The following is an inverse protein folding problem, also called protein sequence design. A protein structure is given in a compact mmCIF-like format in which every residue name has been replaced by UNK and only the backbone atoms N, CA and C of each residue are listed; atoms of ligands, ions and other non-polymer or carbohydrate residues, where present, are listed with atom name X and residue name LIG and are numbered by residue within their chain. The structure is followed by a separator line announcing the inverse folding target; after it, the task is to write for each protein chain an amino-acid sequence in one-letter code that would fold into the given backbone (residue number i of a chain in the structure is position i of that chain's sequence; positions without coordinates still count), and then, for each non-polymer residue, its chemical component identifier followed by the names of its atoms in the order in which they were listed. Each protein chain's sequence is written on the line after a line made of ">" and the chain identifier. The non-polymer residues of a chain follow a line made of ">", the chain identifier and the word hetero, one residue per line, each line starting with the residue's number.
data_IF_694605738998
#
_entry.id   IF_694605738998
#
_cell.length_a   1.000
_cell.length_b   1.000
_cell.length_c   1.000
_cell.angle_alpha   90.00
_cell.angle_beta   90.00
_cell.angle_gamma   90.00
#
_symmetry.space_group_name_H-M   'P 1'
#
loop_
_entity.id
_entity.type
_entity.pdbx_description
1 polymer ?
#
# COMPACT_ATOMS: atom_id res chain seq x y z
N UNK A 1 -40.72 -78.82 28.97
CA UNK A 1 -40.31 -78.11 27.82
C UNK A 1 -40.69 -76.89 27.69
N UNK A 2 -39.97 -75.96 27.56
CA UNK A 2 -38.79 -75.29 27.03
C UNK A 2 -38.81 -74.09 27.17
N UNK A 3 -37.94 -73.42 28.21
CA UNK A 3 -36.86 -72.93 28.35
C UNK A 3 -36.75 -71.41 27.50
N UNK A 4 -36.31 -70.16 27.85
CA UNK A 4 -35.66 -69.79 29.43
C UNK A 4 -35.29 -67.90 29.42
N UNK A 5 -35.93 -67.13 30.38
CA UNK A 5 -35.45 -65.67 30.37
C UNK A 5 -35.07 -65.11 31.35
N UNK A 6 -33.36 -64.34 31.63
CA UNK A 6 -32.68 -64.21 32.52
C UNK A 6 -33.84 -62.94 33.16
N UNK A 7 -33.77 -62.34 34.55
CA UNK A 7 -32.39 -62.33 35.20
C UNK A 7 -32.02 -60.97 35.03
N UNK A 8 -32.42 -59.51 36.11
CA UNK A 8 -31.22 -59.50 37.16
C UNK A 8 -31.68 -58.76 38.55
N UNK A 9 -30.26 -58.97 39.57
CA UNK A 9 -30.96 -58.32 40.60
C UNK A 9 -30.62 -56.94 41.16
N UNK A 10 -31.10 -56.46 41.48
CA UNK A 10 -30.51 -54.84 42.63
C UNK A 10 -29.67 -55.15 43.61
N UNK A 11 -28.30 -54.39 43.99
CA UNK A 11 -28.14 -54.34 45.04
C UNK A 11 -26.86 -53.29 44.83
N UNK A 12 -27.09 -51.75 45.91
CA UNK A 12 -26.22 -50.93 46.57
C UNK A 12 -24.50 -51.19 46.82
N UNK A 13 -23.84 -50.21 46.34
CA UNK A 13 -22.44 -50.09 46.22
C UNK A 13 -21.95 -48.52 46.70
N UNK A 14 -22.51 -48.50 48.23
CA UNK A 14 -21.80 -47.04 49.23
C UNK A 14 -20.62 -47.75 49.83
N UNK A 15 -19.65 -47.75 48.47
CA UNK A 15 -17.90 -47.56 48.73
C UNK A 15 -17.00 -48.15 47.67
N UNK A 16 -17.11 -46.87 47.24
CA UNK A 16 -15.88 -46.33 46.15
C UNK A 16 -16.60 -44.51 45.61
N UNK A 17 -16.35 -43.95 47.12
CA UNK A 17 -15.46 -42.87 46.93
C UNK A 17 -14.45 -42.34 47.56
N UNK A 18 -13.91 -41.33 46.53
CA UNK A 18 -12.27 -41.30 46.42
C UNK A 18 -11.67 -41.82 45.09
N UNK A 19 -11.77 -41.54 43.80
CA UNK A 19 -10.64 -41.20 42.87
C UNK A 19 -11.47 -40.89 41.66
N UNK A 20 -12.48 -39.70 41.42
CA UNK A 20 -12.93 -39.18 39.97
C UNK A 20 -12.69 -37.76 40.00
N UNK A 21 -12.72 -37.26 40.58
CA UNK A 21 -12.99 -35.95 40.55
C UNK A 21 -12.48 -35.16 40.60
N UNK A 22 -11.39 -34.71 39.57
CA UNK A 22 -10.38 -33.75 39.65
C UNK A 22 -9.86 -33.64 37.92
N UNK A 23 -10.44 -34.45 36.82
CA UNK A 23 -10.35 -34.38 35.23
C UNK A 23 -11.16 -33.62 34.45
N UNK A 24 -12.44 -32.86 34.97
CA UNK A 24 -13.18 -31.85 34.20
C UNK A 24 -13.38 -30.91 34.46
N UNK A 25 -12.40 -29.92 35.33
CA UNK A 25 -12.29 -28.60 35.81
C UNK A 25 -11.23 -27.90 35.00
N UNK A 26 -10.46 -28.62 34.64
CA UNK A 26 -9.23 -27.64 33.44
C UNK A 26 -9.50 -28.05 32.57
N UNK A 27 -10.03 -28.40 31.79
CA UNK A 27 -10.61 -28.80 29.99
C UNK A 27 -11.37 -27.54 29.64
N UNK A 28 -12.45 -27.03 30.64
CA UNK A 28 -13.47 -25.83 30.43
C UNK A 28 -12.91 -24.62 30.85
N UNK A 29 -11.92 -24.18 31.97
CA UNK A 29 -11.07 -23.87 32.26
C UNK A 29 -10.20 -23.49 31.07
N UNK A 30 -9.58 -23.85 30.52
CA UNK A 30 -8.30 -23.66 29.46
C UNK A 30 -9.17 -22.84 27.96
N UNK A 31 -10.24 -23.73 27.77
CA UNK A 31 -11.35 -22.90 26.39
C UNK A 31 -12.04 -21.79 26.76
N UNK A 32 -12.42 -21.60 27.79
CA UNK A 32 -12.96 -19.79 28.25
C UNK A 32 -12.11 -18.91 28.65
N UNK A 33 -11.06 -19.18 28.78
CA UNK A 33 -9.67 -18.38 28.97
C UNK A 33 -9.06 -18.07 27.20
N UNK A 34 -8.73 -19.33 26.29
CA UNK A 34 -8.65 -19.21 25.30
C UNK A 34 -9.67 -18.14 24.69
N UNK A 35 -10.87 -18.56 24.69
CA UNK A 35 -12.24 -17.35 24.14
C UNK A 35 -12.21 -16.05 24.51
N UNK A 36 -11.41 -15.85 26.16
CA UNK A 36 -11.51 -14.35 26.79
C UNK A 36 -9.87 -13.82 25.90
N UNK A 37 -8.96 -14.54 25.89
CA UNK A 37 -8.31 -13.94 25.36
C UNK A 37 -8.25 -14.05 23.75
N UNK A 38 -8.90 -14.29 22.93
CA UNK A 38 -9.20 -14.28 21.70
C UNK A 38 -10.07 -13.09 21.64
N UNK A 39 -11.17 -12.49 22.21
CA UNK A 39 -11.78 -11.08 22.37
C UNK A 39 -11.15 -9.71 22.97
N UNK A 40 -9.70 -10.09 23.89
CA UNK A 40 -9.10 -9.06 24.08
C UNK A 40 -8.26 -8.59 22.95
N UNK A 41 -8.22 -7.06 22.19
CA UNK A 41 -7.66 -6.47 21.65
C UNK A 41 -6.16 -6.39 22.64
N UNK A 42 -5.01 -6.79 21.66
CA UNK A 42 -3.72 -6.82 22.32
C UNK A 42 -3.60 -5.06 23.00
N UNK A 43 -3.75 -5.23 24.65
CA UNK A 43 -3.33 -3.80 24.97
C UNK A 43 -2.12 -4.22 24.82
N UNK A 44 -1.49 -2.79 24.03
CA UNK A 44 -0.27 -2.88 23.51
C UNK A 44 0.81 -2.40 25.30
N UNK A 45 1.34 -3.60 25.33
CA UNK A 45 2.39 -3.81 25.96
C UNK A 45 3.54 -2.98 25.91
N UNK A 46 3.78 -1.67 26.91
CA UNK A 46 5.02 -0.69 26.42
C UNK A 46 6.19 -1.73 26.46
N UNK A 47 6.20 -1.72 25.24
CA UNK A 47 7.70 -2.01 24.75
C UNK A 47 8.70 -1.31 25.18
N UNK A 48 10.02 -1.72 26.39
CA UNK A 48 10.24 -0.94 26.48
C UNK A 48 11.37 -0.11 25.60
N UNK A 49 11.43 1.29 25.19
CA UNK A 49 12.02 2.01 24.00
C UNK A 49 13.80 1.68 24.66
N UNK A 50 13.65 1.34 25.55
CA UNK A 50 15.26 1.07 25.71
C UNK A 50 16.00 -0.43 24.98
N UNK A 51 14.92 -1.33 24.79
CA UNK A 51 15.04 -2.79 24.46
C UNK A 51 15.33 -2.61 22.81
N UNK A 52 14.23 -1.68 22.58
CA UNK A 52 14.38 -1.33 20.94
C UNK A 52 15.45 -0.41 20.34
N UNK A 53 15.95 0.10 21.53
CA UNK A 53 17.27 0.84 20.75
C UNK A 53 18.47 -0.36 20.86
N UNK A 54 18.14 -0.95 22.29
CA UNK A 54 19.86 -2.25 22.03
C UNK A 54 19.52 -2.71 20.47
N UNK A 55 18.50 -3.39 20.34
CA UNK A 55 18.40 -4.36 18.60
C UNK A 55 18.41 -3.68 17.83
N UNK A 56 18.12 -1.85 17.57
CA UNK A 56 18.60 -1.24 16.71
C UNK A 56 20.41 -0.74 16.55
N UNK A 57 20.58 -1.28 17.58
CA UNK A 57 22.18 -0.53 17.28
C UNK A 57 22.59 -1.95 17.07
N UNK A 58 22.61 -3.10 17.54
CA UNK A 58 22.96 -4.06 17.41
C UNK A 58 22.54 -4.36 15.70
N UNK A 59 21.80 -4.45 15.37
CA UNK A 59 21.13 -3.95 13.76
C UNK A 59 22.27 -3.53 12.92
N UNK A 60 22.15 -2.12 13.01
CA UNK A 60 23.12 -1.11 12.78
C UNK A 60 24.93 -1.83 12.56
N UNK A 61 25.21 -2.71 13.15
CA UNK A 61 26.52 -3.14 13.60
C UNK A 61 26.59 -4.73 12.72
N UNK A 62 25.64 -5.12 12.03
CA UNK A 62 25.63 -6.57 11.20
C UNK A 62 26.19 -6.15 9.82
N UNK A 63 27.39 -6.72 9.69
CA UNK A 63 27.18 -7.32 7.73
C UNK A 63 26.21 -7.63 7.31
N UNK A 64 26.57 -7.47 5.80
CA UNK A 64 25.56 -7.49 5.01
C UNK A 64 24.88 -9.23 5.12
N UNK A 65 26.38 -10.15 4.73
CA UNK A 65 26.27 -11.72 5.41
C UNK A 65 24.86 -11.80 6.52
N UNK A 66 25.64 -11.01 7.74
CA UNK A 66 24.56 -11.48 8.94
C UNK A 66 23.22 -10.75 9.19
N UNK A 67 23.12 -9.58 8.12
CA UNK A 67 21.62 -9.32 7.83
C UNK A 67 20.82 -9.90 7.11
N UNK A 68 21.36 -10.69 6.15
CA UNK A 68 20.77 -11.78 5.29
C UNK A 68 20.19 -12.71 5.94
N UNK A 69 20.80 -13.83 7.05
CA UNK A 69 20.88 -14.92 7.29
C UNK A 69 19.77 -14.50 8.98
N UNK A 70 19.45 -13.44 9.34
CA UNK A 70 18.47 -12.82 10.26
C UNK A 70 17.41 -12.21 9.69
N UNK A 71 17.31 -12.39 7.98
CA UNK A 71 15.58 -11.50 7.11
C UNK A 71 15.45 -13.26 7.01
N UNK A 72 15.92 -14.18 6.27
CA UNK A 72 15.57 -14.98 6.04
C UNK A 72 15.29 -15.99 6.58
N UNK A 73 15.77 -15.83 8.27
CA UNK A 73 15.23 -16.84 9.26
C UNK A 73 13.42 -16.24 9.71
N UNK A 74 13.54 -15.00 9.60
CA UNK A 74 11.79 -14.26 8.71
C UNK A 74 11.43 -14.44 8.60
N UNK A 75 11.95 -15.22 7.39
CA UNK A 75 10.68 -14.86 5.50
C UNK A 75 10.92 -13.64 5.14
N UNK A 76 11.96 -12.92 5.44
CA UNK A 76 11.73 -11.14 4.95
C UNK A 76 12.70 -11.06 3.44
N UNK A 77 12.40 -10.71 2.49
CA UNK A 77 13.39 -10.31 1.63
C UNK A 77 14.98 -9.75 1.94
N UNK A 78 15.69 -10.35 1.38
CA UNK A 78 17.48 -9.63 1.41
C UNK A 78 17.62 -8.80 0.22
N UNK A 79 16.18 -8.25 -0.49
CA UNK A 79 16.84 -7.59 -1.99
C UNK A 79 17.64 -5.93 -1.17
N UNK A 80 17.54 -5.27 -1.92
CA UNK A 80 17.95 -3.76 -1.36
C UNK A 80 19.31 -3.10 -0.71
N UNK A 81 19.52 -2.15 -0.51
CA UNK A 81 20.41 -1.60 -0.64
C UNK A 81 20.71 -2.04 1.35
N UNK A 82 21.93 -2.26 1.80
CA UNK A 82 22.16 -2.50 3.50
C UNK A 82 21.68 -1.79 4.30
N UNK A 83 21.21 0.00 4.01
CA UNK A 83 19.96 0.13 5.07
C UNK A 83 18.49 0.03 4.56
N UNK A 84 18.16 -0.42 3.38
CA UNK A 84 16.26 -1.06 3.65
C UNK A 84 16.58 -2.25 4.02
N UNK A 85 17.49 -2.53 4.11
CA UNK A 85 17.51 -3.94 5.04
C UNK A 85 17.64 -4.06 6.49
N UNK A 86 18.45 -3.41 6.67
CA UNK A 86 18.44 -3.03 8.67
C UNK A 86 17.12 -2.65 8.56
N UNK A 87 16.54 -1.37 8.05
CA UNK A 87 14.95 -0.78 8.60
C UNK A 87 14.21 -2.03 8.58
N UNK A 88 14.01 -2.70 7.42
CA UNK A 88 13.39 -3.71 6.91
C UNK A 88 13.42 -4.51 8.40
N UNK A 89 14.64 -4.81 9.07
CA UNK A 89 14.90 -5.69 10.29
C UNK A 89 14.05 -5.07 11.53
N UNK A 90 15.15 -3.82 11.42
CA UNK A 90 14.41 -3.21 12.81
C UNK A 90 12.72 -3.16 12.96
N UNK A 91 12.00 -2.81 11.70
CA UNK A 91 10.43 -2.51 11.89
C UNK A 91 10.00 -3.85 11.88
N UNK A 92 10.32 -5.32 11.74
CA UNK A 92 9.72 -6.14 12.06
C UNK A 92 9.97 -6.80 13.68
N UNK A 93 11.75 -6.28 14.60
CA UNK A 93 11.48 -6.33 15.52
C UNK A 93 10.58 -5.97 16.21
N UNK A 94 10.52 -4.78 15.77
CA UNK A 94 9.56 -3.84 16.46
C UNK A 94 8.34 -3.91 17.04
N UNK A 95 7.91 -5.02 15.58
CA UNK A 95 6.32 -5.00 15.81
C UNK A 95 6.45 -6.38 16.28
N UNK A 96 7.31 -7.42 16.07
CA UNK A 96 7.71 -8.72 17.07
C UNK A 96 7.48 -8.80 18.86
N UNK A 97 8.40 -7.56 19.16
CA UNK A 97 8.20 -6.84 20.79
C UNK A 97 6.79 -6.42 20.76
N UNK A 98 6.36 -5.69 20.04
CA UNK A 98 4.97 -5.06 20.28
C UNK A 98 3.63 -6.28 20.61
N UNK A 99 3.65 -7.17 19.38
CA UNK A 99 2.25 -8.12 19.00
C UNK A 99 2.66 -9.46 19.86
N UNK A 100 4.18 -9.75 20.15
CA UNK A 100 4.71 -10.91 21.03
C UNK A 100 4.36 -11.99 20.15
N UNK A 101 4.14 -12.04 19.00
CA UNK A 101 4.19 -12.95 17.95
C UNK A 101 5.18 -13.36 17.00
N UNK A 102 4.97 -15.04 16.23
CA UNK A 102 6.02 -15.23 15.28
C UNK A 102 6.00 -14.88 14.24
N UNK A 103 4.69 -14.02 13.72
CA UNK A 103 4.58 -13.86 12.72
C UNK A 103 4.04 -11.73 12.69
N UNK A 104 4.33 -11.26 12.74
CA UNK A 104 3.94 -10.24 13.33
C UNK A 104 3.71 -8.85 12.13
N UNK A 105 4.31 -9.21 11.50
CA UNK A 105 3.48 -8.47 9.93
C UNK A 105 1.94 -8.92 9.70
N UNK A 106 1.74 -10.09 9.94
CA UNK A 106 0.24 -10.31 9.77
C UNK A 106 -1.14 -9.89 10.72
N UNK A 107 -0.23 -9.50 11.42
CA UNK A 107 -0.96 -8.44 12.39
C UNK A 107 -1.28 -7.04 12.42
N UNK A 108 -0.76 -6.78 11.03
CA UNK A 108 -0.76 -5.17 10.98
C UNK A 108 -2.20 -4.86 10.02
N UNK A 109 -3.40 -4.06 10.82
CA UNK A 109 -3.97 -3.84 10.32
C UNK A 109 -3.87 -2.50 9.11
N UNK A 110 -4.25 -2.47 7.92
CA UNK A 110 -4.19 -1.85 6.78
C UNK A 110 -5.76 -0.83 6.73
N UNK A 111 -5.73 0.25 6.62
CA UNK A 111 -6.78 1.13 6.51
C UNK A 111 -7.77 1.05 5.19
N UNK A 112 -7.13 0.60 4.22
CA UNK A 112 -7.98 -0.21 2.45
C UNK A 112 -7.38 -1.28 2.77
N UNK A 113 -8.75 -1.67 2.20
CA UNK A 113 -8.53 -3.36 1.29
C UNK A 113 -8.01 -3.51 -0.29
N UNK A 114 -7.92 -1.99 -0.72
CA UNK A 114 -7.35 -2.12 -1.85
C UNK A 114 -6.74 -0.87 -2.18
N UNK A 115 -5.33 -0.62 -2.86
CA UNK A 115 -4.39 0.86 -3.56
C UNK A 115 -4.92 0.94 -4.93
N UNK A 116 -5.33 2.08 -5.35
CA UNK A 116 -5.16 2.23 -7.12
C UNK A 116 -4.20 3.26 -7.33
N UNK A 117 -3.26 2.73 -7.75
CA UNK A 117 -1.86 3.65 -8.44
C UNK A 117 -2.37 4.34 -9.96
N UNK A 118 -1.98 5.57 -9.69
CA UNK A 118 -1.82 6.34 -10.73
C UNK A 118 -1.18 7.20 -11.24
N UNK A 119 -0.48 7.17 -12.41
CA UNK A 119 0.66 7.69 -12.88
C UNK A 119 -0.01 8.80 -14.28
N UNK A 120 -0.41 9.48 -14.71
CA UNK A 120 -0.72 10.36 -15.94
C UNK A 120 0.26 10.87 -16.41
N UNK A 121 -0.06 10.36 -17.73
CA UNK A 121 0.75 10.98 -19.03
C UNK A 121 0.06 12.55 -19.59
N UNK A 122 0.93 13.41 -19.81
CA UNK A 122 0.23 14.59 -20.45
C UNK A 122 0.57 15.22 -21.86
N UNK A 123 0.19 16.03 -22.18
CA UNK A 123 0.84 16.98 -23.29
C UNK A 123 1.43 17.59 -23.09
N UNK A 124 2.65 17.89 -23.69
CA UNK A 124 4.01 18.33 -22.94
C UNK A 124 4.93 19.46 -24.23
N UNK A 125 5.58 20.46 -23.86
CA UNK A 125 6.47 20.96 -25.14
C UNK A 125 7.86 21.48 -24.38
N UNK A 126 8.60 21.24 -25.34
CA UNK A 126 9.89 21.63 -24.58
C UNK A 126 9.87 23.30 -24.38
N UNK A 127 10.72 23.75 -23.09
CA UNK A 127 11.33 25.29 -22.93
C UNK A 127 9.82 26.12 -23.29
N UNK A 128 9.09 25.75 -22.80
CA UNK A 128 7.23 26.81 -22.97
C UNK A 128 6.39 26.49 -21.66
N UNK A 129 6.71 28.31 -20.98
CA UNK A 129 6.16 28.24 -19.61
C UNK A 129 4.56 28.37 -19.79
N UNK A 130 4.22 28.10 -18.92
CA UNK A 130 2.96 27.92 -18.91
C UNK A 130 1.87 26.90 -20.05
N UNK A 131 2.41 25.98 -20.61
CA UNK A 131 2.07 25.22 -21.62
C UNK A 131 0.45 24.60 -20.69
N UNK A 132 -0.39 24.57 -21.31
CA UNK A 132 -2.07 23.79 -20.73
C UNK A 132 -1.83 22.31 -21.00
N UNK A 133 -1.21 21.62 -20.25
CA UNK A 133 -1.28 20.14 -20.47
C UNK A 133 -2.70 19.90 -20.20
N UNK A 134 -2.86 18.64 -20.90
CA UNK A 134 -4.03 17.80 -21.06
C UNK A 134 -3.65 16.26 -20.93
N UNK A 135 -4.20 15.66 -19.81
CA UNK A 135 -3.95 14.09 -19.66
C UNK A 135 -4.14 13.50 -20.97
N UNK A 136 -3.18 12.46 -21.89
CA UNK A 136 -3.18 11.89 -22.74
C UNK A 136 -3.20 10.36 -22.48
N UNK A 137 -2.40 9.65 -21.63
CA UNK A 137 -3.05 8.56 -20.77
C UNK A 137 -3.44 8.07 -19.08
N UNK A 138 -4.69 7.81 -18.87
CA UNK A 138 -4.60 7.69 -17.67
C UNK A 138 -5.00 6.09 -17.46
N UNK A 139 -4.07 5.93 -16.42
CA UNK A 139 -3.76 4.47 -16.07
C UNK A 139 -4.32 4.02 -14.82
N UNK A 140 -4.54 3.01 -14.35
CA UNK A 140 -4.40 2.54 -13.01
C UNK A 140 -4.36 0.98 -12.66
N UNK A 141 -3.77 0.85 -11.79
CA UNK A 141 -2.96 -0.04 -11.03
C UNK A 141 -3.45 -0.58 -9.71
N UNK A 142 -4.12 -1.65 -9.73
CA UNK A 142 -4.69 -2.50 -8.31
C UNK A 142 -3.86 -3.27 -7.87
N UNK A 143 -3.71 -2.69 -6.52
CA UNK A 143 -3.09 -3.70 -5.47
C UNK A 143 -3.85 -4.16 -4.76
N UNK A 144 -3.95 -5.74 -4.23
CA UNK A 144 -5.33 -5.98 -3.08
C UNK A 144 -4.17 -6.29 -2.01
N UNK A 145 -4.57 -5.24 -1.02
CA UNK A 145 -3.73 -5.37 0.00
C UNK A 145 -3.44 -6.53 1.09
N UNK A 146 -4.37 -7.26 1.24
CA UNK A 146 -4.29 -8.36 2.40
C UNK A 146 -3.55 -9.52 1.28
N UNK A 147 -3.69 -9.80 -0.03
CA UNK A 147 -3.05 -10.24 -0.67
C UNK A 147 -1.47 -9.93 -0.98
N UNK A 148 -1.37 -8.88 -1.37
CA UNK A 148 0.00 -7.84 -1.17
C UNK A 148 0.73 -8.13 -2.98
N UNK A 149 -1.05 -8.35 -3.82
CA UNK A 149 -0.12 -8.02 -4.91
C UNK A 149 -1.08 -7.32 -6.22
N UNK A 150 -0.43 -6.91 -7.05
CA UNK A 150 -1.87 -6.69 -8.50
C UNK A 150 -2.55 -7.44 -8.58
N UNK A 151 -3.61 -7.13 -9.08
CA UNK A 151 -5.20 -7.80 -9.12
C UNK A 151 -5.79 -7.07 -10.17
N UNK A 152 -5.28 -6.16 -11.08
CA UNK A 152 -5.74 -5.49 -11.80
C UNK A 152 -4.82 -4.98 -12.42
N UNK A 153 -5.27 -4.21 -13.79
CA UNK A 153 -5.23 -2.85 -14.71
C UNK A 153 -5.49 -2.45 -15.42
N UNK A 154 -5.91 -0.83 -15.75
CA UNK A 154 -7.00 -0.54 -16.61
C UNK A 154 -5.61 1.06 -17.20
N UNK A 155 -5.75 1.10 -18.32
CA UNK A 155 -5.22 1.36 -19.33
C UNK A 155 -6.18 2.32 -20.06
N UNK A 156 -6.35 3.77 -20.30
CA UNK A 156 -7.39 4.18 -21.58
C UNK A 156 -5.96 5.33 -22.21
N UNK A 157 -5.78 5.62 -23.20
CA UNK A 157 -4.97 7.20 -23.91
C UNK A 157 -6.45 8.04 -23.69
N UNK A 158 -6.42 9.01 -23.72
CA UNK A 158 -7.33 9.96 -23.93
C UNK A 158 -6.84 10.84 -25.43
N UNK A 159 -8.07 11.55 -25.57
CA UNK A 159 -7.26 12.98 -27.03
C UNK A 159 -7.74 13.90 -26.45
N UNK A 160 -6.63 14.76 -26.51
CA UNK A 160 -6.39 16.25 -26.09
C UNK A 160 -7.25 17.05 -27.05
N UNK A 161 -8.30 18.04 -26.91
CA UNK A 161 -8.99 18.74 -27.55
C UNK A 161 -8.20 20.58 -27.55
N UNK A 162 -7.32 20.58 -26.67
CA UNK A 162 -6.75 22.13 -26.39
C UNK A 162 -5.67 22.06 -27.98
N UNK A 163 -4.70 20.72 -27.68
CA UNK A 163 -3.28 20.69 -28.49
C UNK A 163 -3.52 19.70 -28.49
N UNK A 164 -4.26 19.06 -30.04
CA UNK A 164 -4.54 17.88 -30.45
C UNK A 164 -3.63 17.19 -31.19
N UNK A 165 -2.56 18.05 -31.85
CA UNK A 165 -1.45 17.48 -32.11
C UNK A 165 -0.22 17.69 -31.01
N UNK A 166 0.22 16.10 -30.43
CA UNK A 166 1.37 16.01 -29.86
C UNK A 166 2.56 16.55 -30.26
N UNK A 167 3.42 17.24 -29.70
CA UNK A 167 4.86 17.50 -29.91
C UNK A 167 5.73 16.34 -30.18
N UNK A 168 6.63 16.89 -30.85
CA UNK A 168 7.76 15.51 -30.89
C UNK A 168 8.49 14.98 -29.61
N UNK A 169 8.79 16.39 -28.76
CA UNK A 169 9.51 16.04 -27.44
C UNK A 169 7.97 15.42 -26.59
N UNK A 170 6.58 15.01 -26.83
CA UNK A 170 5.93 14.40 -26.35
C UNK A 170 5.82 13.47 -26.65
N UNK A 171 6.02 12.73 -27.66
CA UNK A 171 6.06 11.56 -28.33
C UNK A 171 7.29 11.11 -27.93
N UNK A 172 8.44 11.36 -28.28
CA UNK A 172 9.97 10.98 -27.73
C UNK A 172 9.99 10.39 -26.38
N UNK A 173 9.22 11.47 -25.39
CA UNK A 173 9.07 11.26 -23.68
C UNK A 173 8.39 10.31 -23.53
N UNK A 174 7.23 10.23 -23.90
CA UNK A 174 6.10 9.67 -23.25
C UNK A 174 5.63 7.52 -24.39
N UNK A 175 6.10 8.65 -25.22
CA UNK A 175 6.25 6.95 -26.46
C UNK A 175 5.00 6.82 -26.85
N UNK A 176 4.11 7.61 -26.53
CA UNK A 176 2.55 8.00 -27.19
C UNK A 176 2.88 8.43 -28.54
N UNK A 177 1.92 7.70 -29.49
CA UNK A 177 1.95 8.38 -31.18
C UNK A 177 0.38 8.99 -31.11
N UNK A 178 0.59 10.03 -32.08
CA UNK A 178 -0.41 10.53 -32.65
C UNK A 178 -1.62 9.78 -32.69
N UNK A 179 -1.75 8.58 -33.61
CA UNK A 179 -2.99 7.85 -33.67
C UNK A 179 -3.50 6.82 -32.72
N UNK A 180 -2.95 7.02 -31.31
CA UNK A 180 -3.23 6.46 -30.58
C UNK A 180 -3.91 7.72 -29.66
N UNK A 181 -3.70 8.71 -30.10
CA UNK A 181 -4.58 10.17 -29.10
C UNK A 181 -5.39 10.67 -30.13
N UNK A 182 -5.79 10.04 -31.29
CA UNK A 182 -6.68 10.73 -32.56
C UNK A 182 -7.74 9.38 -32.17
N UNK A 183 -7.63 8.25 -31.99
CA UNK A 183 -8.33 7.55 -31.69
C UNK A 183 -9.04 7.00 -30.21
N UNK A 184 -8.51 7.92 -29.92
CA UNK A 184 -8.88 8.01 -28.11
C UNK A 184 -10.49 8.07 -28.18
N UNK A 185 -10.61 8.22 -26.27
CA UNK A 185 -11.64 8.83 -26.22
C UNK A 185 -11.63 10.21 -25.54
N UNK A 186 -12.39 10.83 -25.35
CA UNK A 186 -12.30 12.20 -24.75
C UNK A 186 -12.18 11.89 -23.34
N UNK A 187 -11.34 12.96 -22.49
CA UNK A 187 -11.23 12.70 -21.08
C UNK A 187 -12.41 12.46 -20.40
N UNK A 188 -13.06 12.97 -20.66
CA UNK A 188 -14.36 12.92 -19.94
C UNK A 188 -15.17 11.22 -19.84
N UNK A 189 -15.45 10.86 -21.41
CA UNK A 189 -15.23 9.43 -21.33
C UNK A 189 -14.44 8.65 -20.82
N UNK A 190 -13.24 8.64 -20.58
CA UNK A 190 -12.10 8.23 -19.97
C UNK A 190 -12.80 8.25 -18.76
N UNK A 191 -12.42 8.94 -18.19
CA UNK A 191 -13.15 9.17 -16.52
C UNK A 191 -14.33 8.53 -16.32
N UNK A 192 -15.31 8.84 -16.79
CA UNK A 192 -16.55 7.75 -16.71
C UNK A 192 -15.98 6.34 -16.88
N UNK A 193 -15.53 5.68 -18.20
CA UNK A 193 -14.83 4.57 -17.90
C UNK A 193 -13.73 3.62 -16.79
N UNK A 194 -12.87 5.15 -16.15
CA UNK A 194 -12.12 4.66 -14.62
C UNK A 194 -12.97 4.68 -13.99
N UNK A 195 -14.09 5.47 -13.40
CA UNK A 195 -15.45 4.78 -12.81
C UNK A 195 -16.29 4.02 -12.67
N UNK A 196 -16.58 3.75 -13.78
CA UNK A 196 -17.29 2.10 -14.34
C UNK A 196 -16.54 1.15 -14.05
N UNK A 197 -14.96 1.29 -14.17
CA UNK A 197 -14.27 0.00 -14.18
C UNK A 197 -14.04 0.18 -12.24
N UNK A 198 -13.90 1.05 -11.55
CA UNK A 198 -14.05 0.89 -9.86
C UNK A 198 -15.52 0.25 -9.39
N UNK A 199 -16.53 1.00 -9.81
CA UNK A 199 -17.13 0.72 -9.84
C UNK A 199 -17.89 -1.22 -9.73
N UNK A 200 -17.33 -1.42 -11.06
CA UNK A 200 -17.52 -3.56 -10.99
C UNK A 200 -16.87 -3.66 -10.23
N UNK A 201 -15.99 -3.23 -9.22
CA UNK A 201 -15.02 -4.18 -8.27
C UNK A 201 -15.39 -3.06 -6.85
N UNK A 202 -16.49 -2.55 -6.98
CA UNK A 202 -17.59 -1.82 -5.48
C UNK A 202 -16.23 -1.40 -4.94
N UNK A 203 -15.46 -0.66 -5.83
CA UNK A 203 -14.57 0.45 -4.72
C UNK A 203 -15.12 1.84 -4.69
N UNK A 204 -16.66 2.15 -5.67
CA UNK A 204 -16.90 3.78 -5.19
C UNK A 204 -18.21 2.94 -4.55
N UNK A 205 -18.03 2.40 -3.27
CA UNK A 205 -19.13 2.42 -2.33
C UNK A 205 -20.01 3.49 -1.56
N UNK A 206 -20.91 3.96 -1.26
CA UNK A 206 -21.52 4.74 -0.44
C UNK A 206 -20.61 5.08 0.64
N UNK A 207 -20.21 6.40 0.70
CA UNK A 207 -19.62 7.58 2.05
C UNK A 207 -19.09 6.69 3.17
N UNK A 208 -19.31 5.43 3.76
CA UNK A 208 -18.88 4.78 4.79
C UNK A 208 -17.61 3.52 4.95
N UNK A 209 -17.49 2.87 3.91
CA UNK A 209 -16.59 2.16 3.67
C UNK A 209 -15.81 2.16 2.60
N UNK A 210 -14.77 3.34 2.45
CA UNK A 210 -13.67 3.49 1.29
C UNK A 210 -12.83 2.40 1.75
N UNK A 211 -13.21 1.04 0.44
CA UNK A 211 -11.81 0.01 1.09
C UNK A 211 -10.97 0.37 0.26
N UNK A 212 -10.54 1.51 -0.52
CA UNK A 212 -9.40 1.69 -1.23
C UNK A 212 -9.36 3.04 -1.03
N UNK A 213 -7.77 3.37 -1.35
CA UNK A 213 -7.72 4.95 -1.83
C UNK A 213 -6.52 4.94 -3.05
N UNK A 214 -6.29 5.82 -3.49
CA UNK A 214 -5.92 6.51 -4.54
C UNK A 214 -4.38 6.63 -4.08
N UNK A 215 -2.84 6.24 -5.07
CA UNK A 215 -1.61 6.59 -4.96
C UNK A 215 -0.84 7.42 -5.97
N UNK A 216 0.27 7.69 -5.96
CA UNK A 216 0.73 8.41 -6.98
C UNK A 216 1.98 8.80 -6.77
N UNK A 217 3.15 8.73 -7.73
CA UNK A 217 4.15 9.63 -7.28
C UNK A 217 4.38 10.79 -6.55
N UNK A 218 4.09 11.44 -6.33
CA UNK A 218 3.81 12.80 -5.48
C UNK A 218 2.67 13.58 -5.72
N UNK A 219 2.95 14.46 -5.96
CA UNK A 219 1.50 15.65 -5.87
C UNK A 219 0.54 16.38 -6.75
N UNK A 220 1.84 16.13 -8.16
CA UNK A 220 1.19 16.84 -9.92
C UNK A 220 0.24 15.99 -10.30
N UNK A 221 0.27 14.73 -10.10
CA UNK A 221 -1.03 13.71 -10.76
C UNK A 221 -2.67 14.38 -10.52
N UNK A 222 -2.82 14.59 -9.38
CA UNK A 222 -3.99 15.11 -8.97
C UNK A 222 -4.35 16.47 -8.59
N UNK A 223 -2.72 17.35 -8.28
CA UNK A 223 -3.36 18.83 -7.85
C UNK A 223 -2.52 19.71 -8.99
N UNK A 224 -2.04 19.29 -10.14
CA UNK A 224 -1.72 19.84 -11.49
C UNK A 224 -2.24 19.37 -12.32
N UNK A 225 -2.36 17.92 -12.93
CA UNK A 225 -2.83 17.45 -14.08
C UNK A 225 -4.16 16.88 -14.08
N UNK A 226 -5.41 15.99 -13.16
CA UNK A 226 -6.00 16.17 -13.06
C UNK A 226 -7.26 17.91 -13.14
N UNK A 227 -6.73 18.44 -11.60
CA UNK A 227 -7.04 19.50 -11.78
C UNK A 227 -6.82 20.88 -12.86
N UNK A 228 -6.37 21.22 -13.35
CA UNK A 228 -6.54 21.54 -15.05
C UNK A 228 -7.10 20.57 -15.75
N UNK A 229 -7.21 19.16 -16.11
CA UNK A 229 -8.16 18.37 -16.74
C UNK A 229 -9.59 18.90 -16.96
N UNK A 230 -9.45 19.01 -15.50
CA UNK A 230 -11.15 19.29 -14.85
C UNK A 230 -11.74 20.35 -15.28
N UNK A 231 -10.78 21.38 -15.25
CA UNK A 231 -11.06 23.09 -15.64
C UNK A 231 -10.88 23.28 -17.33
N UNK A 232 -9.95 22.36 -18.11
CA UNK A 232 -10.44 22.72 -19.44
C UNK A 232 -11.71 21.46 -19.87
N UNK A 233 -12.19 20.67 -19.65
CA UNK A 233 -13.15 19.98 -19.13
C UNK A 233 -14.48 20.52 -19.14
N UNK A 234 -14.77 21.45 -18.39
CA UNK A 234 -15.40 22.32 -17.74
C UNK A 234 -16.67 21.57 -16.51
N UNK A 235 -15.95 20.44 -15.96
CA UNK A 235 -16.58 19.63 -14.60
C UNK A 235 -15.95 19.31 -13.56
N UNK A 236 -16.65 19.49 -12.75
CA UNK A 236 -16.44 19.49 -11.65
C UNK A 236 -15.25 18.38 -10.72
N UNK A 237 -14.52 18.99 -10.04
CA UNK A 237 -13.09 17.93 -9.35
C UNK A 237 -14.24 16.87 -8.88
N UNK A 238 -13.64 15.15 -9.28
CA UNK A 238 -13.61 14.08 -8.64
C UNK A 238 -13.36 13.93 -6.99
N UNK A 239 -14.55 13.88 -6.12
CA UNK A 239 -15.28 13.89 -4.76
C UNK A 239 -13.67 12.50 -4.37
N UNK A 240 -13.84 11.51 -5.23
CA UNK A 240 -13.00 10.25 -4.50
C UNK A 240 -11.02 10.55 -4.51
N UNK A 241 -11.34 11.36 -5.22
CA UNK A 241 -9.74 11.89 -5.87
C UNK A 241 -8.87 13.12 -5.03
N UNK A 242 -9.54 13.74 -3.67
CA UNK A 242 -9.64 14.66 -2.93
C UNK A 242 -8.60 14.36 -2.09
N UNK A 243 -8.18 13.03 -1.67
CA UNK A 243 -7.00 12.66 -0.61
C UNK A 243 -6.37 11.43 -1.78
N UNK A 244 -4.99 11.32 -1.17
CA UNK A 244 -4.42 10.64 -1.44
C UNK A 244 -3.09 9.80 -0.97
N UNK A 245 -2.40 8.70 -1.54
CA UNK A 245 -1.48 8.41 -0.88
C UNK A 245 -0.13 9.18 -1.73
N UNK A 246 0.87 9.93 -1.36
CA UNK A 246 1.97 10.55 -1.99
C UNK A 246 2.82 8.81 -1.79
N UNK A 247 3.35 7.93 -2.54
CA UNK A 247 3.88 6.92 -1.83
C UNK A 247 5.85 7.50 -2.10
N UNK A 248 5.68 8.64 -2.34
CA UNK A 248 7.56 9.60 -2.11
C UNK A 248 7.44 9.51 -1.45
N UNK A 249 6.19 9.99 -0.42
CA UNK A 249 6.58 10.78 0.74
C UNK A 249 6.50 9.64 1.72
N UNK A 250 5.55 8.76 1.74
CA UNK A 250 5.70 7.21 2.42
C UNK A 250 6.92 6.81 2.32
N UNK A 251 7.61 6.17 1.33
CA UNK A 251 9.07 5.99 1.10
C UNK A 251 9.86 6.00 2.03
N UNK A 252 9.82 7.65 2.21
CA UNK A 252 11.58 8.78 2.32
C UNK A 252 10.95 8.50 3.70
N UNK A 253 9.59 8.35 4.24
CA UNK A 253 9.04 8.02 5.73
C UNK A 253 9.63 7.13 6.59
N UNK A 254 9.17 6.26 5.60
CA UNK A 254 8.89 4.65 6.33
C UNK A 254 10.63 4.53 6.22
N UNK A 255 11.29 4.92 5.10
CA UNK A 255 12.90 3.96 5.19
C UNK A 255 13.58 5.41 5.78
N UNK A 256 13.43 6.47 6.24
CA UNK A 256 14.44 7.50 6.83
C UNK A 256 15.24 7.83 5.87
N UNK A 257 14.77 8.05 4.13
CA UNK A 257 15.48 8.55 3.41
C UNK A 257 15.01 9.70 2.83
N UNK A 258 16.05 10.77 2.15
CA UNK A 258 15.63 11.31 1.31
C UNK A 258 14.62 10.95 0.20
N UNK A 259 13.46 12.13 -0.38
CA UNK A 259 12.92 12.02 -1.20
C UNK A 259 13.44 11.20 -2.26
N UNK A 260 13.40 10.90 -3.41
CA UNK A 260 13.53 10.46 -4.45
C UNK A 260 12.69 9.88 -5.63
N UNK A 261 12.98 10.10 -6.82
CA UNK A 261 12.22 9.62 -7.81
C UNK A 261 12.33 8.16 -7.95
N UNK A 262 11.07 7.73 -8.79
CA UNK A 262 10.83 6.00 -8.56
C UNK A 262 12.17 5.16 -9.04
N UNK A 263 12.93 5.61 -10.07
CA UNK A 263 13.92 5.04 -9.97
C UNK A 263 14.87 4.74 -9.25
N UNK A 264 15.30 5.68 -8.22
CA UNK A 264 16.05 5.59 -7.19
C UNK A 264 15.51 4.82 -6.01
N UNK A 265 14.32 4.87 -6.11
CA UNK A 265 13.26 3.50 -5.34
C UNK A 265 13.30 2.51 -5.38
N UNK A 266 13.63 2.27 -6.47
CA UNK A 266 13.50 0.82 -7.06
C UNK A 266 14.99 0.08 -6.76
N UNK A 267 15.57 1.24 -6.86
CA UNK A 267 17.39 0.44 -6.91
C UNK A 267 17.30 0.23 -5.52
N UNK A 268 17.35 1.41 -4.78
CA UNK A 268 17.46 1.59 -3.00
C UNK A 268 16.77 -0.02 -2.53
N UNK A 269 15.51 -0.72 -3.28
CA UNK A 269 14.66 -1.79 -3.02
C UNK A 269 15.11 -3.26 -3.72
N UNK A 270 16.27 -2.74 -4.74
CA UNK A 270 16.69 -4.09 -5.30
C UNK A 270 15.92 -4.08 -6.67
N UNK A 271 15.29 -3.68 -6.56
CA UNK A 271 14.28 -3.79 -7.81
C UNK A 271 14.89 -2.73 -9.14
N UNK A 272 14.46 -3.69 -10.48
CA UNK A 272 14.49 -2.84 -11.93
C UNK A 272 13.34 -2.08 -12.22
N UNK A 273 13.46 -1.09 -13.20
CA UNK A 273 12.54 -0.71 -13.90
C UNK A 273 11.79 -1.39 -14.61
N UNK A 274 10.50 -2.37 -14.97
CA UNK A 274 9.96 -2.86 -15.43
C UNK A 274 9.00 -2.22 -16.95
N UNK A 275 9.41 -2.51 -18.19
CA UNK A 275 8.83 -1.54 -18.73
C UNK A 275 9.21 -0.35 -19.27
N UNK A 276 8.35 0.82 -20.24
CA UNK A 276 9.03 2.01 -20.59
C UNK A 276 9.04 2.98 -19.90
N UNK A 277 10.09 3.85 -19.32
CA UNK A 277 9.89 5.14 -18.32
C UNK A 277 8.83 6.04 -19.43
N UNK A 278 8.03 6.58 -18.25
CA UNK A 278 7.02 7.39 -19.13
C UNK A 278 6.03 6.99 -19.79
N UNK A 279 6.26 5.84 -19.50
CA UNK A 279 4.54 5.19 -20.39
C UNK A 279 3.89 5.01 -18.81
N UNK A 280 2.60 5.94 -18.82
CA UNK A 280 1.72 5.80 -17.57
C UNK A 280 1.15 4.34 -16.55
N UNK A 281 1.25 3.36 -17.71
CA UNK A 281 0.90 1.94 -16.86
C UNK A 281 1.93 1.04 -16.60
N UNK A 282 3.09 1.62 -17.16
CA UNK A 282 4.71 1.09 -16.72
C UNK A 282 4.82 1.77 -15.24
N UNK A 283 5.16 3.47 -15.54
CA UNK A 283 5.66 4.01 -14.14
C UNK A 283 4.15 3.67 -13.14
N UNK A 284 3.34 3.58 -13.41
CA UNK A 284 2.23 2.68 -12.56
C UNK A 284 2.08 1.45 -11.94
N UNK A 285 2.85 0.97 -12.69
CA UNK A 285 2.93 -0.74 -12.12
C UNK A 285 4.20 -0.40 -11.68
N UNK A 286 5.52 0.28 -11.80
CA UNK A 286 6.41 0.04 -10.65
C UNK A 286 6.28 1.14 -9.59
N UNK A 287 5.79 2.26 -9.65
CA UNK A 287 5.21 2.63 -8.19
C UNK A 287 4.23 1.62 -7.38
N UNK A 288 3.45 0.51 -8.30
CA UNK A 288 2.61 -0.20 -7.29
C UNK A 288 3.61 -1.48 -6.53
N UNK A 289 4.91 -1.72 -7.76
CA UNK A 289 5.72 -2.64 -6.99
C UNK A 289 6.82 -2.16 -5.83
N UNK A 290 6.63 -0.71 -5.57
CA UNK A 290 7.25 -0.20 -4.34
C UNK A 290 6.18 0.16 -3.20
N UNK A 291 5.08 0.70 -3.86
CA UNK A 291 3.99 -0.01 -2.52
C UNK A 291 3.67 -1.47 -2.26
N UNK A 292 4.21 -2.58 -2.74
CA UNK A 292 4.19 -3.73 -2.15
C UNK A 292 4.90 -4.16 -1.67
N UNK A 293 6.52 -3.42 -1.80
CA UNK A 293 7.33 -4.07 -0.85
C UNK A 293 7.46 -2.83 0.63
N UNK A 294 6.86 -1.42 0.55
CA UNK A 294 6.18 -0.83 1.62
C UNK A 294 5.44 -2.11 2.25
N UNK A 295 4.38 -2.66 2.01
CA UNK A 295 3.14 -2.93 2.76
C UNK A 295 4.27 -4.48 3.26
N UNK A 296 4.97 -5.13 2.25
CA UNK A 296 5.10 -6.12 2.95
C UNK A 296 6.72 -6.16 3.96
N UNK A 297 7.20 -5.06 4.37
CA UNK A 297 8.13 -4.59 5.21
C UNK A 297 7.34 -4.20 6.37
N UNK A 298 6.08 -3.80 6.45
CA UNK A 298 4.84 -3.26 7.21
C UNK A 298 4.98 -2.12 7.81
N UNK A 299 4.31 -1.25 6.63
CA UNK A 299 4.75 -0.45 6.75
C UNK A 299 2.89 -0.14 6.26
N UNK A 300 2.35 0.95 6.87
CA UNK A 300 0.71 1.26 7.00
C UNK A 300 0.89 2.15 6.15
N UNK A 301 -0.32 1.88 4.92
CA UNK A 301 -0.33 3.18 3.97
C UNK A 301 -1.36 3.54 4.26
N UNK A 302 -1.60 4.71 4.40
CA UNK A 302 -2.01 6.00 5.22
C UNK A 302 -2.41 7.37 4.22
N UNK A 303 -3.40 7.80 3.90
CA UNK A 303 -3.79 9.07 3.24
C UNK A 303 -2.87 9.91 3.92
N UNK A 304 -2.08 11.06 3.19
CA UNK A 304 -0.67 11.65 3.40
C UNK A 304 -1.01 13.31 2.43
N UNK A 305 -1.22 12.99 1.49
CA UNK A 305 -1.46 14.51 1.14
C UNK A 305 -3.18 14.59 0.29
N UNK A 306 -3.42 15.66 0.08
CA UNK A 306 -4.73 16.15 -0.62
C UNK A 306 -4.75 17.43 -1.03
N UNK A 307 -5.78 17.56 -2.43
CA UNK A 307 -5.84 18.91 -2.96
C UNK A 307 -6.18 19.95 -2.29
N UNK A 308 -6.04 20.05 -0.47
CA UNK A 308 -6.13 21.17 0.05
C UNK A 308 -4.81 21.50 0.85
N UNK A 309 -3.88 20.50 0.38
CA UNK A 309 -2.37 20.74 1.35
C UNK A 309 -1.76 22.09 0.63
N UNK A 310 -2.26 22.08 -0.23
CA UNK A 310 -1.47 23.73 -0.67
C UNK A 310 -2.47 25.02 -0.33
N UNK A 311 -2.92 24.98 1.15
CA UNK A 311 -3.14 26.35 1.69
C UNK A 311 -2.57 27.09 2.80
N UNK A 312 -1.73 28.04 2.64
CA UNK A 312 -1.17 28.58 2.94
C UNK A 312 -1.00 28.65 4.64
N UNK A 313 -2.18 28.27 5.47
CA UNK A 313 -2.62 28.79 6.90
C UNK A 313 -2.38 27.39 7.67
N UNK A 314 -1.59 26.48 6.81
CA UNK A 314 -1.22 24.96 7.40
C UNK A 314 0.33 25.55 8.09
N UNK A 315 0.38 25.34 9.80
CA UNK A 315 1.83 25.75 10.24
C UNK A 315 3.06 25.27 9.69
N UNK A 316 3.84 26.22 9.62
CA UNK A 316 5.16 25.71 8.61
C UNK A 316 5.86 24.56 9.44
N UNK A 317 6.30 23.64 8.87
CA UNK A 317 7.24 22.60 8.81
C UNK A 317 8.06 23.08 8.50
N UNK A 318 9.67 23.73 8.96
CA UNK A 318 11.16 23.75 8.08
C UNK A 318 11.02 22.81 7.31
N UNK A 319 10.72 22.75 5.75
CA UNK A 319 11.92 22.15 5.45
C UNK A 319 12.87 23.27 4.18
N UNK A 320 13.98 23.58 4.67
CA UNK A 320 14.75 24.09 3.96
C UNK A 320 15.33 23.02 3.32
N UNK A 321 15.37 23.60 1.28
CA UNK A 321 15.95 22.40 0.11
C UNK A 321 15.31 21.77 0.23
N UNK A 322 14.08 22.01 -0.92
CA UNK A 322 13.38 21.77 -1.81
C UNK A 322 14.30 21.61 -3.24
N UNK A 323 14.48 20.60 -3.93
CA UNK A 323 15.15 20.50 -5.01
C UNK A 323 14.04 20.30 -5.99
N UNK A 324 13.15 21.20 -6.33
CA UNK A 324 12.07 21.14 -6.94
C UNK A 324 12.45 21.55 -8.48
N UNK A 325 13.91 21.02 -8.99
CA UNK A 325 14.29 21.20 -10.33
C UNK A 325 12.81 20.23 -11.25
N UNK A 326 12.27 20.90 -12.11
CA UNK A 326 11.63 20.42 -12.87
C UNK A 326 12.41 19.66 -13.91
N UNK A 327 12.26 18.19 -12.87
CA UNK A 327 12.94 16.86 -13.72
C UNK A 327 11.48 16.49 -14.15
N UNK A 328 11.50 16.74 -15.22
CA UNK A 328 10.31 15.66 -15.85
C UNK A 328 11.29 14.25 -16.09
N UNK A 329 10.87 13.58 -14.92
CA UNK A 329 11.08 12.44 -14.00
C UNK A 329 12.42 11.62 -14.51
N UNK A 330 13.42 11.93 -14.15
CA UNK A 330 14.46 11.12 -14.23
C UNK A 330 14.60 9.75 -13.33
#
# INVERSE_FOLDING_TARGET
>A
MASSTKKNLDLSKEQIKDLDSNKDTDANSFLAEEQRLSKQKPTIHQVSQKTIGKFSARINQMTSDQLDVELEKRQLSTSGDIEIRRIRLKHYYKYELTFQCKNPLTMIEQQFEYIAVVDFEATCEDQQDNYQNEIIEFPVVLINVQQQTIVDKFQSYCRPIINPILSKFCTDLTGIEQHQVDSAPTFVEVLHNVETWLNERKLLLPANKHTFAFATDGPWDFTKFLQLQCQLSSIPYPQWATEWIDLRKEFAHFYSVKRCGINKMLAKLGLTFDGRPHSGIDDATNIARIGLELLKDGCILSLNDSIYSSDPKSTPRNNNNDDDSIDFKN
#
